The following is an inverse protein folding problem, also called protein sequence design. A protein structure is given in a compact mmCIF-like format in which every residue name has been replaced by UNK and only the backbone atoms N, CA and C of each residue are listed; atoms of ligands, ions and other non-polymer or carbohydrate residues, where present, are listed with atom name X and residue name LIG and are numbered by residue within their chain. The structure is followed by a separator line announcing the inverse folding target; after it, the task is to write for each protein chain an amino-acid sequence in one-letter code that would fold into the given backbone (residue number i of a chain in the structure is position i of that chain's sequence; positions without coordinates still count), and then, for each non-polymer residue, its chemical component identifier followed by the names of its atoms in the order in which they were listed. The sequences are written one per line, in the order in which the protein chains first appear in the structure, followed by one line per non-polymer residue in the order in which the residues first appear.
data_IF_228228466289
#
_entry.id   IF_228228466289
#
_cell.length_a   1.000
_cell.length_b   1.000
_cell.length_c   1.000
_cell.angle_alpha   90.00
_cell.angle_beta   90.00
_cell.angle_gamma   90.00
#
_symmetry.space_group_name_H-M   'P 1'
#
loop_
_entity.id
_entity.type
_entity.pdbx_description
1 polymer ?
#
# COMPACT_ATOMS: atom_id res chain seq x y z
N UNK A 1 80.79 -30.36 37.34
CA UNK A 1 81.13 -29.26 36.22
C UNK A 1 79.79 -29.31 35.85
N UNK A 2 79.39 -28.13 35.94
CA UNK A 2 77.92 -27.55 35.07
C UNK A 2 77.19 -28.16 34.33
N UNK A 3 76.16 -27.99 33.39
CA UNK A 3 75.01 -29.02 33.51
C UNK A 3 74.46 -29.03 31.73
N UNK A 4 73.63 -29.64 31.45
CA UNK A 4 72.04 -29.53 30.27
C UNK A 4 71.24 -30.48 30.31
N UNK A 5 70.05 -29.83 30.29
CA UNK A 5 68.73 -30.36 31.20
C UNK A 5 67.85 -30.85 29.68
N UNK A 6 67.32 -32.04 29.88
CA UNK A 6 66.93 -32.17 28.28
C UNK A 6 65.37 -32.81 29.18
N UNK A 7 64.08 -31.46 29.21
CA UNK A 7 62.50 -31.75 28.72
C UNK A 7 62.23 -32.34 27.82
N UNK A 8 60.96 -33.69 28.73
CA UNK A 8 60.30 -34.58 28.00
C UNK A 8 59.46 -32.91 26.78
N UNK A 9 59.06 -33.93 25.97
CA UNK A 9 57.72 -33.28 25.03
C UNK A 9 57.29 -33.93 24.41
N UNK A 10 55.88 -34.64 24.62
CA UNK A 10 54.64 -35.80 23.85
C UNK A 10 54.54 -35.20 22.85
N UNK A 11 54.81 -35.91 21.73
CA UNK A 11 53.74 -35.72 20.05
C UNK A 11 52.89 -35.96 20.01
N UNK A 12 51.86 -35.29 20.26
CA UNK A 12 50.53 -35.30 19.93
C UNK A 12 49.69 -35.10 18.37
N UNK A 13 49.84 -35.92 17.88
CA UNK A 13 49.31 -35.65 16.25
C UNK A 13 48.55 -35.15 16.44
N UNK A 14 47.29 -33.66 15.29
CA UNK A 14 46.64 -33.07 14.80
C UNK A 14 46.32 -32.77 13.42
N UNK A 15 46.17 -32.86 12.08
CA UNK A 15 46.51 -32.69 11.12
C UNK A 15 46.50 -31.28 11.14
N UNK A 16 47.05 -30.37 10.64
CA UNK A 16 46.45 -28.99 9.80
C UNK A 16 45.81 -29.19 8.57
N UNK A 17 44.41 -28.77 8.13
CA UNK A 17 43.44 -28.39 7.22
C UNK A 17 43.24 -26.88 7.26
N UNK A 18 43.86 -26.11 6.98
CA UNK A 18 43.89 -24.47 7.00
C UNK A 18 42.89 -24.06 5.61
N UNK A 19 41.75 -25.16 5.80
CA UNK A 19 40.95 -24.07 4.34
C UNK A 19 40.34 -22.62 4.99
N UNK A 20 41.24 -22.09 4.19
CA UNK A 20 40.54 -20.70 4.28
C UNK A 20 39.55 -20.37 3.44
N UNK A 21 38.62 -19.99 4.86
CA UNK A 21 36.97 -19.83 3.78
C UNK A 21 37.12 -18.09 4.19
N UNK A 22 37.77 -17.82 2.72
CA UNK A 22 37.34 -16.65 2.55
C UNK A 22 36.22 -16.52 2.46
N UNK A 23 35.12 -16.16 3.27
CA UNK A 23 33.57 -15.91 2.92
C UNK A 23 33.34 -14.30 2.54
N UNK A 24 32.99 -14.66 0.63
CA UNK A 24 32.57 -13.16 0.26
C UNK A 24 31.73 -12.83 0.98
N UNK A 25 31.99 -11.74 2.08
CA UNK A 25 31.06 -10.72 2.12
C UNK A 25 30.48 -9.68 1.19
N UNK A 26 29.49 -10.82 0.62
CA UNK A 26 27.94 -10.71 0.09
C UNK A 26 27.74 -9.05 1.16
N UNK A 27 28.22 -8.13 0.96
CA UNK A 27 27.07 -6.76 1.64
C UNK A 27 25.54 -7.52 0.93
N UNK A 28 24.62 -7.78 2.20
CA UNK A 28 23.51 -8.23 2.33
C UNK A 28 23.01 -6.38 2.53
N UNK A 29 23.07 -5.65 1.50
CA UNK A 29 22.12 -4.40 1.45
C UNK A 29 20.77 -5.30 1.13
N UNK A 30 20.70 -5.65 1.97
CA UNK A 30 18.96 -5.70 2.50
C UNK A 30 18.87 -4.00 3.35
N UNK A 31 18.17 -3.63 2.13
CA UNK A 31 17.30 -2.33 2.18
C UNK A 31 16.49 -2.51 3.45
N UNK A 32 16.99 -2.54 5.04
CA UNK A 32 16.08 -2.25 5.61
C UNK A 32 14.91 -0.86 5.56
N UNK A 33 14.00 -1.01 5.58
CA UNK A 33 13.31 -0.11 6.30
C UNK A 33 13.27 0.79 7.12
N UNK A 34 13.71 1.63 7.76
CA UNK A 34 14.21 2.48 8.71
C UNK A 34 12.75 2.01 9.49
N UNK A 35 12.79 1.94 10.91
CA UNK A 35 11.98 1.66 11.85
C UNK A 35 11.99 2.75 13.04
N UNK A 36 11.28 3.65 13.43
CA UNK A 36 10.88 4.77 14.48
C UNK A 36 11.25 3.87 15.72
N UNK A 37 10.93 2.50 16.05
CA UNK A 37 11.16 1.90 17.24
C UNK A 37 9.94 2.47 18.40
N UNK A 38 9.10 3.07 17.76
CA UNK A 38 7.91 3.94 18.34
C UNK A 38 6.74 2.72 18.68
N UNK A 39 5.90 2.73 19.77
CA UNK A 39 4.94 2.11 20.14
C UNK A 39 3.38 2.43 19.14
N UNK A 40 3.18 1.87 18.41
CA UNK A 40 2.04 2.19 18.04
C UNK A 40 0.26 2.42 18.76
N UNK A 41 0.52 1.58 20.02
CA UNK A 41 -0.67 2.10 21.06
C UNK A 41 -0.52 2.72 22.02
N UNK A 42 0.15 3.97 21.25
CA UNK A 42 0.33 5.18 22.35
C UNK A 42 -1.02 6.19 21.96
N UNK A 43 -0.56 7.61 22.50
CA UNK A 43 -1.77 8.54 22.45
C UNK A 43 -1.74 8.92 20.96
N UNK A 44 -3.04 9.10 20.76
CA UNK A 44 -3.23 9.45 19.49
C UNK A 44 -2.67 11.30 19.28
N UNK A 45 -1.91 11.46 18.51
CA UNK A 45 -1.67 12.95 18.71
C UNK A 45 -3.00 14.04 18.33
N UNK A 46 -2.77 15.45 18.83
CA UNK A 46 -3.91 15.83 19.25
C UNK A 46 -4.69 15.39 20.86
N UNK A 47 -4.05 14.55 21.36
CA UNK A 47 -4.71 13.95 22.48
C UNK A 47 -4.65 14.54 23.96
N UNK A 48 -3.15 15.05 23.42
CA UNK A 48 -2.83 15.42 25.11
C UNK A 48 -1.65 16.67 24.72
N UNK A 49 -1.33 17.28 25.50
CA UNK A 49 -0.07 18.40 25.47
C UNK A 49 1.40 17.97 24.85
N UNK A 50 1.28 16.86 24.81
CA UNK A 50 2.79 16.37 24.91
C UNK A 50 3.73 17.22 23.46
N UNK A 51 4.72 17.04 23.29
CA UNK A 51 5.23 17.49 22.19
C UNK A 51 7.13 17.58 22.66
N UNK A 52 7.33 17.77 21.32
CA UNK A 52 8.81 17.29 21.33
C UNK A 52 9.35 15.81 21.13
N UNK A 53 8.87 15.06 21.35
CA UNK A 53 9.23 13.56 21.08
C UNK A 53 9.13 12.48 19.97
N UNK A 54 9.83 11.64 19.15
CA UNK A 54 10.05 11.25 18.16
C UNK A 54 8.68 9.91 18.12
N UNK A 55 7.61 9.68 19.02
CA UNK A 55 6.58 9.05 19.19
C UNK A 55 5.38 9.47 19.29
N UNK A 56 5.56 10.82 19.31
CA UNK A 56 4.45 11.77 19.47
C UNK A 56 3.75 12.81 17.87
N UNK A 57 3.33 12.59 17.22
CA UNK A 57 3.52 13.74 16.56
C UNK A 57 2.80 14.94 16.92
N UNK A 58 3.41 16.25 17.02
CA UNK A 58 2.89 17.49 17.82
C UNK A 58 3.91 18.90 16.97
N UNK A 59 3.57 19.73 16.71
CA UNK A 59 2.33 20.26 16.94
C UNK A 59 1.31 19.88 15.92
N UNK A 60 1.83 19.69 14.84
CA UNK A 60 1.10 18.93 13.64
C UNK A 60 0.82 17.76 13.44
N UNK A 61 -0.25 17.71 14.37
CA UNK A 61 -0.98 16.49 14.55
C UNK A 61 -2.35 16.00 14.19
N UNK A 62 -2.50 16.94 13.41
CA UNK A 62 -4.23 16.92 12.48
C UNK A 62 -3.47 16.59 11.26
N UNK A 63 -3.63 15.09 10.67
CA UNK A 63 -2.64 14.51 9.40
C UNK A 63 -3.97 14.78 8.05
N UNK A 64 -3.62 15.28 7.09
CA UNK A 64 -4.60 15.35 6.10
C UNK A 64 -3.69 14.81 4.55
N UNK A 65 -4.50 13.62 4.48
CA UNK A 65 -4.10 13.05 2.93
C UNK A 65 -4.63 13.78 1.95
N UNK A 66 -3.82 14.89 1.26
CA UNK A 66 -5.14 15.47 0.23
C UNK A 66 -4.64 14.73 -1.00
N UNK A 67 -6.15 14.92 -1.93
CA UNK A 67 -5.98 14.27 -3.59
C UNK A 67 -6.33 15.70 -4.49
N UNK A 68 -6.26 15.57 -5.64
CA UNK A 68 -6.31 16.00 -6.74
C UNK A 68 -7.36 15.14 -7.61
N UNK A 69 -8.42 16.35 -8.39
CA UNK A 69 -9.05 15.51 -9.89
C UNK A 69 -9.13 16.71 -10.85
N UNK A 70 -7.66 16.85 -11.11
CA UNK A 70 -7.59 17.74 -12.25
C UNK A 70 -7.95 17.18 -13.93
N UNK A 71 -8.72 17.93 -13.96
CA UNK A 71 -9.40 17.74 -15.36
C UNK A 71 -8.52 18.98 -16.49
N UNK A 72 -7.93 20.12 -16.20
CA UNK A 72 -7.88 20.63 -17.17
C UNK A 72 -6.45 21.63 -16.54
N UNK A 73 -5.49 21.24 -17.37
CA UNK A 73 -5.01 19.49 -18.33
C UNK A 73 -5.37 18.42 -17.22
N UNK A 74 -5.61 17.60 -18.06
CA UNK A 74 -5.70 16.38 -16.98
C UNK A 74 -4.78 15.66 -16.44
N UNK A 75 -4.35 15.34 -15.73
CA UNK A 75 -3.55 14.39 -14.51
C UNK A 75 -3.57 13.04 -14.17
N UNK A 76 -2.84 12.29 -14.52
CA UNK A 76 -2.89 10.71 -13.57
C UNK A 76 -3.92 9.62 -14.98
N UNK A 77 -4.03 9.09 -14.25
CA UNK A 77 -5.09 8.14 -14.88
C UNK A 77 -6.58 8.65 -15.13
N UNK A 78 -7.58 8.30 -15.80
CA UNK A 78 -8.83 8.75 -15.90
C UNK A 78 -9.95 8.46 -14.99
N UNK A 79 -9.71 7.25 -14.53
CA UNK A 79 -10.10 6.94 -13.45
C UNK A 79 -9.82 6.61 -11.82
N UNK A 80 -8.86 7.72 -12.10
CA UNK A 80 -8.60 7.94 -10.50
C UNK A 80 -8.05 8.99 -10.19
N UNK A 81 -7.92 9.31 -8.68
CA UNK A 81 -7.59 10.40 -8.02
C UNK A 81 -6.51 10.39 -8.29
N UNK A 82 -5.49 11.69 -7.82
CA UNK A 82 -4.03 11.43 -7.84
C UNK A 82 -3.93 12.60 -6.27
N UNK A 83 -2.36 11.76 -5.86
CA UNK A 83 -1.86 12.73 -4.54
C UNK A 83 -1.55 14.22 -4.89
N UNK A 84 -2.28 14.74 -3.84
CA UNK A 84 -1.44 15.94 -3.38
C UNK A 84 -0.20 15.73 -2.60
N UNK A 85 -0.64 15.69 -0.97
CA UNK A 85 0.22 15.76 -0.18
C UNK A 85 -0.19 14.90 0.75
N UNK A 86 0.59 15.29 1.91
CA UNK A 86 0.36 14.81 3.19
C UNK A 86 0.32 15.62 4.56
N UNK A 87 -0.42 16.33 4.95
CA UNK A 87 0.13 17.47 5.49
C UNK A 87 -0.19 17.81 7.24
N UNK A 88 0.65 17.85 7.72
CA UNK A 88 0.65 17.85 9.28
C UNK A 88 0.22 19.54 9.53
N UNK A 89 -0.89 19.52 9.98
CA UNK A 89 -1.60 20.41 10.69
C UNK A 89 -1.27 20.60 12.14
N UNK A 90 -1.87 22.04 12.36
CA UNK A 90 -1.98 21.88 14.19
C UNK A 90 -3.02 21.62 14.25
N UNK A 91 -3.12 20.92 15.55
CA UNK A 91 -4.26 20.73 16.24
C UNK A 91 -5.67 21.70 16.80
N UNK A 92 -5.68 23.11 16.07
CA UNK A 92 -6.26 24.11 16.39
C UNK A 92 -7.01 24.01 14.63
N UNK A 93 -6.52 23.47 13.58
CA UNK A 93 -6.40 24.01 12.36
C UNK A 93 -5.30 24.78 11.82
N UNK A 94 -4.66 25.35 12.42
CA UNK A 94 -3.96 26.44 11.77
C UNK A 94 -2.87 25.73 11.06
N UNK A 95 -1.59 25.91 10.50
CA UNK A 95 -0.13 25.35 10.07
C UNK A 95 0.99 25.99 9.81
N UNK A 96 1.93 24.77 9.70
CA UNK A 96 3.45 25.62 9.90
C UNK A 96 4.04 25.11 8.42
N UNK A 97 4.71 25.92 7.91
CA UNK A 97 5.60 25.46 6.54
C UNK A 97 6.93 25.70 6.46
N UNK A 98 7.67 25.06 5.65
CA UNK A 98 8.87 25.11 5.43
C UNK A 98 9.72 25.18 6.55
N UNK A 99 9.71 24.22 8.00
CA UNK A 99 9.66 24.33 9.40
C UNK A 99 11.64 23.91 9.26
N UNK A 100 12.44 23.34 8.19
CA UNK A 100 13.51 23.28 8.43
C UNK A 100 14.20 22.88 6.92
N UNK A 101 14.82 24.09 6.26
CA UNK A 101 15.49 24.26 5.31
C UNK A 101 16.56 23.14 4.70
N UNK A 102 17.48 22.77 6.14
CA UNK A 102 18.60 22.29 6.11
C UNK A 102 18.23 20.61 5.51
N UNK A 103 17.21 20.45 5.74
CA UNK A 103 16.62 19.14 5.07
C UNK A 103 15.95 19.70 3.71
N UNK A 104 15.93 20.76 2.69
CA UNK A 104 15.42 20.83 1.34
C UNK A 104 16.47 19.84 0.86
N UNK A 105 15.29 18.99 0.12
CA UNK A 105 15.61 17.99 -0.85
C UNK A 105 15.55 18.57 -2.32
N UNK A 106 16.11 18.69 -3.18
CA UNK A 106 15.55 19.27 -5.04
C UNK A 106 15.38 17.61 -5.56
N UNK A 107 16.03 16.62 -5.34
CA UNK A 107 16.27 15.33 -6.12
C UNK A 107 15.52 14.07 -5.71
N UNK A 108 14.29 14.35 -5.07
CA UNK A 108 13.18 13.42 -4.35
C UNK A 108 13.43 11.97 -5.11
N UNK A 109 13.26 12.28 -6.56
CA UNK A 109 13.12 10.45 -7.36
C UNK A 109 14.98 9.73 -7.07
N UNK A 110 15.66 10.79 -6.99
CA UNK A 110 17.34 9.65 -6.91
C UNK A 110 17.63 9.24 -4.75
N UNK A 111 16.64 9.82 -4.44
CA UNK A 111 16.48 9.06 -2.85
C UNK A 111 15.67 8.67 -2.64
N UNK A 112 14.92 8.26 -3.29
CA UNK A 112 13.87 7.37 -3.60
C UNK A 112 14.45 6.08 -3.86
N UNK A 113 15.38 6.47 -4.93
CA UNK A 113 15.91 4.71 -5.90
C UNK A 113 17.02 4.76 -4.90
N UNK A 114 17.96 5.35 -4.59
CA UNK A 114 19.25 5.00 -3.58
C UNK A 114 18.79 4.39 -2.68
N UNK A 115 17.49 4.49 -2.11
CA UNK A 115 17.26 4.21 -0.65
C UNK A 115 16.14 2.97 -0.74
N UNK A 116 16.06 2.16 -2.22
CA UNK A 116 14.81 0.86 -2.14
C UNK A 116 13.65 1.71 -2.32
N UNK A 117 13.04 3.01 -2.63
CA UNK A 117 11.84 3.44 -2.95
C UNK A 117 11.40 3.21 -3.85
N UNK A 118 12.41 2.88 -5.36
CA UNK A 118 12.13 2.47 -6.56
C UNK A 118 10.64 2.28 -6.93
N UNK A 119 9.38 1.34 -6.35
CA UNK A 119 8.09 0.88 -6.02
C UNK A 119 7.31 2.62 -6.09
N UNK A 120 7.90 2.51 -4.91
CA UNK A 120 7.06 4.25 -4.49
C UNK A 120 7.52 5.56 -5.45
N UNK A 121 8.65 5.59 -6.25
CA UNK A 121 8.78 6.49 -7.43
C UNK A 121 7.74 6.04 -8.53
N UNK A 122 7.80 4.62 -9.14
CA UNK A 122 7.27 4.70 -10.20
C UNK A 122 5.83 4.51 -9.82
N UNK A 123 5.24 4.16 -8.73
CA UNK A 123 3.74 4.98 -8.14
C UNK A 123 3.38 6.33 -8.64
N UNK A 124 4.37 7.27 -7.73
CA UNK A 124 4.42 8.76 -7.57
C UNK A 124 4.26 9.50 -9.11
N UNK A 125 5.21 8.67 -10.54
CA UNK A 125 5.15 9.42 -11.47
C UNK A 125 3.76 8.97 -12.46
N UNK A 126 2.83 8.21 -11.85
CA UNK A 126 1.73 8.12 -12.64
C UNK A 126 0.54 8.72 -11.44
N UNK A 127 0.88 8.68 -10.08
CA UNK A 127 -0.34 9.03 -9.26
C UNK A 127 -0.11 10.32 -8.06
N UNK A 128 1.17 10.39 -8.56
CA UNK A 128 1.52 11.99 -7.74
C UNK A 128 2.14 13.14 -8.92
N UNK A 129 0.97 13.66 -9.55
CA UNK A 129 1.06 14.68 -10.70
C UNK A 129 1.40 15.99 -10.42
N UNK A 130 2.28 16.91 -10.87
CA UNK A 130 2.44 17.89 -11.06
C UNK A 130 0.97 18.63 -12.40
N UNK A 131 0.58 20.01 -11.66
CA UNK A 131 -0.05 20.72 -13.28
C UNK A 131 1.08 20.75 -14.38
N UNK A 132 1.40 20.07 -15.61
CA UNK A 132 1.91 20.68 -16.32
C UNK A 132 2.60 22.30 -16.60
N UNK A 133 1.73 23.10 -16.47
CA UNK A 133 1.87 24.65 -16.70
C UNK A 133 2.78 24.92 -15.23
N UNK A 134 2.70 24.15 -14.31
CA UNK A 134 3.17 24.80 -13.23
C UNK A 134 4.76 24.32 -12.63
N UNK A 135 5.07 23.26 -13.67
CA UNK A 135 6.47 22.64 -13.62
C UNK A 135 6.37 21.05 -13.65
N UNK A 136 7.36 20.57 -13.24
CA UNK A 136 7.58 19.11 -13.13
C UNK A 136 7.45 18.31 -12.28
N UNK A 137 6.96 16.68 -12.08
CA UNK A 137 6.61 16.65 -10.96
C UNK A 137 7.52 16.57 -10.03
N UNK A 138 9.14 16.12 -10.18
CA UNK A 138 10.11 16.03 -9.49
C UNK A 138 10.24 17.94 -8.51
N UNK A 139 9.56 19.14 -9.13
CA UNK A 139 9.55 20.32 -8.60
C UNK A 139 8.37 20.32 -7.57
N UNK A 140 7.35 19.55 -7.44
CA UNK A 140 6.10 18.98 -6.77
C UNK A 140 6.35 18.37 -5.51
N UNK A 141 7.53 17.27 -5.62
CA UNK A 141 8.03 16.28 -5.13
C UNK A 141 8.29 17.49 -3.77
N UNK A 142 9.72 17.72 -4.38
CA UNK A 142 10.20 18.79 -3.52
C UNK A 142 10.07 20.04 -2.71
N UNK A 143 8.60 20.37 -3.80
CA UNK A 143 7.82 21.14 -2.56
C UNK A 143 6.87 20.52 -1.19
N UNK A 144 6.52 19.39 -1.62
CA UNK A 144 5.49 18.99 -0.84
C UNK A 144 6.71 18.60 0.42
N UNK A 145 8.22 18.35 -0.01
CA UNK A 145 8.54 17.76 1.10
C UNK A 145 8.94 18.69 1.95
N UNK A 146 9.90 19.68 1.34
CA UNK A 146 10.16 21.21 1.96
C UNK A 146 9.29 22.29 2.97
N UNK A 147 8.24 21.78 2.13
CA UNK A 147 6.76 22.65 2.60
C UNK A 147 6.29 22.16 3.73
N UNK A 148 5.53 20.81 3.53
CA UNK A 148 4.93 20.21 4.78
C UNK A 148 5.96 18.64 5.11
N UNK A 149 6.80 18.08 4.37
CA UNK A 149 7.99 16.88 5.21
C UNK A 149 8.57 17.38 6.27
N UNK A 150 8.67 18.57 6.20
CA UNK A 150 9.97 19.09 7.06
C UNK A 150 9.27 18.97 8.23
N UNK A 151 8.20 19.60 8.33
CA UNK A 151 6.78 19.60 9.52
C UNK A 151 6.74 18.76 9.98
N UNK A 152 6.87 17.12 9.69
CA UNK A 152 6.76 16.44 10.92
C UNK A 152 7.88 16.43 12.43
N UNK A 153 7.53 16.20 13.37
CA UNK A 153 8.44 16.80 14.45
C UNK A 153 8.64 15.05 14.34
N UNK A 154 8.30 14.05 14.14
CA UNK A 154 8.35 12.71 14.59
C UNK A 154 9.51 12.34 13.51
N UNK A 155 9.91 13.16 12.00
CA UNK A 155 10.54 12.75 11.31
C UNK A 155 11.79 13.70 11.14
N UNK A 156 12.34 14.12 12.33
CA UNK A 156 13.52 14.59 12.84
C UNK A 156 14.43 14.15 12.53
N UNK A 157 15.73 14.09 11.76
CA UNK A 157 16.66 12.92 11.95
C UNK A 157 17.28 12.61 13.25
N UNK A 158 17.22 13.61 14.13
CA UNK A 158 17.57 12.66 15.38
C UNK A 158 16.51 11.31 16.08
N UNK A 159 15.50 11.25 15.45
CA UNK A 159 14.57 10.24 15.52
C UNK A 159 14.67 9.03 14.49
N UNK A 160 15.59 9.17 13.68
CA UNK A 160 15.52 8.08 12.90
C UNK A 160 17.15 7.07 13.87
N UNK A 161 17.11 5.94 13.15
CA UNK A 161 18.27 4.83 14.15
C UNK A 161 19.63 5.42 13.28
N UNK A 162 20.66 5.37 14.23
CA UNK A 162 22.06 5.80 13.91
C UNK A 162 22.60 4.59 12.82
N UNK A 163 22.89 5.87 12.11
CA UNK A 163 23.39 5.30 11.07
C UNK A 163 22.28 5.79 9.65
N UNK A 164 21.42 6.16 9.79
CA UNK A 164 20.26 6.13 8.78
C UNK A 164 21.16 7.39 7.59
N UNK A 165 20.77 6.58 6.07
CA UNK A 165 21.11 7.73 5.18
C UNK A 165 20.61 9.12 4.94
N UNK A 166 21.13 10.30 4.50
CA UNK A 166 20.94 11.43 3.82
C UNK A 166 19.32 11.17 3.38
N UNK A 167 18.33 11.89 3.77
CA UNK A 167 17.51 11.65 3.49
C UNK A 167 16.07 10.89 3.15
N UNK A 168 16.36 9.82 4.51
CA UNK A 168 15.81 8.75 4.98
C UNK A 168 14.48 9.04 5.22
N UNK A 169 14.68 10.31 6.31
CA UNK A 169 13.00 10.90 6.59
C UNK A 169 12.02 11.30 5.47
N UNK A 170 13.07 11.85 4.14
CA UNK A 170 12.37 12.04 3.06
C UNK A 170 11.44 10.73 2.23
N UNK A 171 12.27 9.53 2.08
CA UNK A 171 11.85 8.45 1.36
C UNK A 171 10.65 7.72 2.50
N UNK A 172 11.25 7.44 4.08
CA UNK A 172 10.03 7.67 4.83
C UNK A 172 8.67 8.30 4.58
N UNK A 173 8.62 9.60 4.73
CA UNK A 173 7.46 10.58 4.01
C UNK A 173 6.87 10.15 2.73
N UNK A 174 7.79 9.69 1.75
CA UNK A 174 6.69 9.50 0.37
C UNK A 174 6.46 8.09 -0.05
N UNK A 175 6.97 7.32 0.94
CA UNK A 175 6.20 6.20 0.66
C UNK A 175 5.13 5.98 1.72
N UNK A 176 5.66 6.65 3.04
CA UNK A 176 3.83 6.53 4.12
C UNK A 176 2.76 7.00 3.10
N UNK A 177 2.87 8.27 2.50
CA UNK A 177 2.22 9.02 1.51
C UNK A 177 1.54 8.44 0.71
N UNK A 178 2.17 7.45 -0.49
CA UNK A 178 1.81 6.69 -1.28
C UNK A 178 1.01 5.81 -0.11
N UNK A 179 1.50 5.00 0.63
CA UNK A 179 0.95 3.95 1.06
C UNK A 179 -0.32 4.20 1.84
N UNK A 180 -0.86 5.48 2.67
CA UNK A 180 -1.96 5.89 2.66
C UNK A 180 -2.63 6.28 1.72
N UNK A 181 -2.57 7.00 0.71
CA UNK A 181 -3.32 6.96 -0.41
C UNK A 181 -3.85 6.04 -1.03
N UNK A 182 -3.31 4.82 -0.86
CA UNK A 182 -3.85 3.60 -1.80
C UNK A 182 -5.14 3.22 -0.95
N UNK A 183 -5.06 3.16 0.32
CA UNK A 183 -6.33 3.08 1.10
C UNK A 183 -7.48 4.23 0.78
N UNK A 184 -7.42 5.15 0.16
CA UNK A 184 -8.33 5.71 -0.44
C UNK A 184 -8.53 6.14 -1.53
N UNK A 185 -9.10 4.95 -2.42
CA UNK A 185 -9.30 5.33 -3.83
C UNK A 185 -10.86 5.86 -3.82
N UNK A 186 -10.63 7.18 -3.83
CA UNK A 186 -11.89 8.02 -4.14
C UNK A 186 -12.93 7.88 -5.31
N UNK A 187 -12.14 7.42 -6.56
CA UNK A 187 -12.59 6.95 -7.81
C UNK A 187 -13.87 6.09 -7.61
N UNK A 188 -13.25 4.83 -6.62
CA UNK A 188 -13.43 3.76 -6.79
C UNK A 188 -15.02 3.99 -5.86
N UNK A 189 -15.35 4.94 -4.67
CA UNK A 189 -15.94 4.80 -3.65
C UNK A 189 -17.09 5.56 -4.25
N UNK A 190 -17.36 6.79 -5.07
CA UNK A 190 -17.79 7.41 -5.60
C UNK A 190 -18.49 7.14 -7.16
N UNK A 191 -17.65 6.15 -7.49
CA UNK A 191 -18.45 4.85 -8.66
C UNK A 191 -19.60 3.96 -8.16
N UNK A 192 -18.82 3.35 -7.27
CA UNK A 192 -19.35 2.43 -6.37
C UNK A 192 -21.29 3.22 -5.73
N UNK A 193 -21.16 4.44 -5.87
CA UNK A 193 -22.37 5.50 -5.42
C UNK A 193 -23.00 5.61 -6.54
N UNK A 194 -22.50 5.29 -7.80
CA UNK A 194 -23.79 5.52 -9.18
C UNK A 194 -22.75 7.22 -9.59
N UNK A 195 -21.98 7.93 -8.79
CA UNK A 195 -21.11 8.91 -8.90
C UNK A 195 -20.20 8.93 -9.95
N UNK A 196 -20.29 8.91 -10.95
CA UNK A 196 -18.87 8.81 -12.11
C UNK A 196 -19.04 10.61 -12.75
N UNK A 197 -17.41 10.79 -12.92
CA UNK A 197 -17.39 11.61 -14.07
C UNK A 197 -18.20 12.19 -14.88
N UNK A 198 -19.12 13.49 -15.20
CA UNK A 198 -19.71 13.87 -16.81
C UNK A 198 -19.62 14.96 -16.80
N UNK A 199 -19.51 15.49 -18.21
CA UNK A 199 -19.55 16.98 -18.96
C UNK A 199 -20.98 17.53 -18.42
N UNK A 200 -22.07 16.93 -18.20
CA UNK A 200 -23.59 17.55 -18.06
C UNK A 200 -24.04 17.02 -16.74
N UNK A 201 -23.84 16.01 -16.09
CA UNK A 201 -24.22 15.55 -14.62
C UNK A 201 -24.05 16.70 -13.96
N UNK A 202 -24.66 16.93 -12.70
CA UNK A 202 -23.91 17.94 -11.46
C UNK A 202 -24.68 17.20 -10.15
N UNK A 203 -23.79 17.16 -9.16
CA UNK A 203 -24.40 16.51 -7.73
C UNK A 203 -24.47 17.52 -6.82
N UNK A 204 -24.99 16.70 -5.27
CA UNK A 204 -24.83 17.88 -4.58
C UNK A 204 -23.97 17.57 -3.26
N UNK A 205 -24.09 18.64 -2.64
CA UNK A 205 -22.60 18.43 -1.53
C UNK A 205 -22.92 17.11 -0.50
N UNK A 206 -24.14 16.79 -0.73
CA UNK A 206 -24.57 16.07 0.45
C UNK A 206 -24.57 14.36 -0.62
N UNK A 207 -24.93 14.70 -1.35
CA UNK A 207 -24.63 13.30 -2.15
C UNK A 207 -23.31 12.56 -2.08
N UNK A 208 -22.17 13.42 -2.51
CA UNK A 208 -20.79 13.29 -2.82
C UNK A 208 -20.02 12.57 -1.23
N UNK A 209 -20.48 13.56 -0.02
CA UNK A 209 -20.27 13.36 1.05
C UNK A 209 -20.94 11.92 1.41
N UNK A 210 -21.91 11.74 1.48
CA UNK A 210 -22.68 10.78 1.78
C UNK A 210 -22.15 9.26 1.12
N UNK A 211 -21.44 9.23 0.29
CA UNK A 211 -21.09 8.61 -0.28
C UNK A 211 -19.64 8.07 0.03
N UNK A 212 -18.71 9.03 0.39
CA UNK A 212 -17.46 8.95 0.35
C UNK A 212 -17.92 8.45 2.15
N UNK A 213 -18.76 8.83 3.15
CA UNK A 213 -18.94 8.33 4.47
C UNK A 213 -19.13 6.88 4.73
N UNK A 214 -20.19 6.82 3.64
CA UNK A 214 -20.79 5.41 3.48
C UNK A 214 -19.51 4.38 3.11
N UNK A 215 -18.58 4.71 2.08
CA UNK A 215 -17.54 3.58 1.87
C UNK A 215 -16.21 3.94 3.23
N UNK A 216 -16.11 4.95 3.39
CA UNK A 216 -14.89 5.31 4.03
C UNK A 216 -14.75 5.31 5.66
N UNK A 217 -16.52 5.48 6.22
CA UNK A 217 -16.52 5.52 7.90
C UNK A 217 -16.91 7.05 8.23
N UNK A 218 -16.31 7.84 7.56
CA UNK A 218 -16.18 9.41 8.11
C UNK A 218 -15.94 10.32 6.77
N UNK A 219 -16.38 11.54 7.43
CA UNK A 219 -16.33 12.37 6.24
C UNK A 219 -15.45 13.49 5.91
N UNK A 220 -14.98 13.28 4.39
CA UNK A 220 -13.73 14.24 4.37
C UNK A 220 -14.40 15.23 3.93
N UNK A 221 -13.13 16.11 3.87
CA UNK A 221 -13.22 17.73 2.50
C UNK A 221 -13.50 17.66 1.58
N UNK A 222 -14.34 18.33 0.71
CA UNK A 222 -14.24 18.64 -0.71
C UNK A 222 -14.10 20.13 -0.78
N UNK A 223 -13.04 20.15 -1.59
CA UNK A 223 -12.35 21.35 -2.14
C UNK A 223 -13.32 21.87 -4.08
N UNK A 224 -13.84 23.00 -3.90
CA UNK A 224 -13.97 23.01 -5.68
C UNK A 224 -13.71 24.71 -5.83
N UNK A 225 -13.51 24.36 -6.81
CA UNK A 225 -13.36 26.22 -7.70
C UNK A 225 -14.13 26.15 -8.49
N UNK A 226 -15.39 27.33 -7.76
CA UNK A 226 -16.88 27.80 -8.18
C UNK A 226 -17.41 26.30 -7.74
N UNK A 227 -17.57 25.77 -9.07
CA UNK A 227 -18.43 24.71 -9.16
C UNK A 227 -17.85 23.32 -9.44
N UNK A 228 -16.76 23.22 -10.17
CA UNK A 228 -15.77 22.25 -10.32
C UNK A 228 -15.16 21.46 -8.75
N UNK A 229 -15.30 20.14 -8.76
CA UNK A 229 -14.78 19.46 -7.60
C UNK A 229 -13.02 19.49 -8.48
N UNK A 230 -12.24 19.88 -7.50
CA UNK A 230 -10.93 19.39 -7.94
C UNK A 230 -9.87 18.55 -6.61
N UNK A 231 -10.57 18.41 -5.65
CA UNK A 231 -10.23 18.25 -4.35
C UNK A 231 -10.55 17.84 -3.51
N UNK A 232 -10.09 16.68 -2.64
CA UNK A 232 -10.63 16.68 -1.01
C UNK A 232 -9.25 16.11 -0.39
N UNK A 233 -10.26 16.23 1.00
CA UNK A 233 -9.08 15.70 2.24
C UNK A 233 -9.42 15.00 3.70
N UNK A 234 -8.86 14.04 3.58
CA UNK A 234 -9.16 12.71 4.44
C UNK A 234 -7.90 13.17 6.01
N UNK A 235 -8.65 13.38 7.06
CA UNK A 235 -8.19 13.60 8.18
C UNK A 235 -8.00 12.58 9.31
N UNK A 236 -6.89 12.49 9.70
CA UNK A 236 -6.38 11.47 10.79
C UNK A 236 -5.82 12.10 11.94
N UNK A 237 -5.98 11.05 13.00
CA UNK A 237 -4.54 11.55 13.85
C UNK A 237 -3.55 10.64 13.84
N UNK A 238 -2.84 10.52 14.07
CA UNK A 238 -1.25 9.36 14.30
C UNK A 238 -1.28 9.14 15.93
N UNK A 239 -1.14 7.76 16.10
CA UNK A 239 -0.09 7.34 17.28
C UNK A 239 1.15 6.54 16.48
N UNK A 240 2.31 7.00 17.16
CA UNK A 240 3.24 6.69 17.50
C UNK A 240 4.37 8.01 16.31
N UNK A 241 4.49 7.31 15.45
CA UNK A 241 6.10 8.02 13.93
C UNK A 241 4.95 7.94 12.83
N UNK A 242 5.52 9.23 11.96
CA UNK A 242 4.69 8.88 10.64
C UNK A 242 5.27 7.79 9.99
N UNK A 243 6.63 7.63 10.04
CA UNK A 243 6.93 5.85 9.91
C UNK A 243 6.15 4.72 9.74
N UNK A 244 6.21 4.75 11.04
CA UNK A 244 5.10 3.04 11.20
C UNK A 244 4.24 2.94 12.14
N UNK A 245 3.73 4.09 12.79
CA UNK A 245 2.55 4.37 13.43
C UNK A 245 1.09 3.94 12.41
N UNK A 246 0.37 4.07 13.74
CA UNK A 246 -1.34 3.80 13.17
C UNK A 246 -1.88 4.80 13.35
N UNK A 247 -2.23 5.01 11.50
CA UNK A 247 -3.55 6.53 11.41
C UNK A 247 -4.75 5.79 12.06
N UNK A 248 -5.11 7.03 12.20
CA UNK A 248 -6.42 6.84 12.98
C UNK A 248 -7.66 7.99 12.23
N UNK A 249 -8.28 7.32 11.12
CA UNK A 249 -9.49 8.66 10.35
C UNK A 249 -10.58 9.26 11.50
N UNK A 250 -10.35 10.45 11.33
CA UNK A 250 -11.46 10.96 11.72
C UNK A 250 -12.14 11.95 10.94
N UNK A 251 -13.89 12.49 11.41
CA UNK A 251 -14.12 13.31 10.16
C UNK A 251 -13.61 14.94 10.32
N UNK A 252 -13.85 15.50 8.83
CA UNK A 252 -13.24 16.52 8.69
C UNK A 252 -13.39 17.47 9.73
N UNK A 253 -12.53 18.27 10.30
CA UNK A 253 -13.01 19.21 11.31
C UNK A 253 -13.25 20.44 10.55
N UNK A 254 -12.81 20.42 9.50
CA UNK A 254 -13.14 21.89 8.22
C UNK A 254 -14.56 21.50 7.50
N UNK A 255 -15.22 22.73 7.25
CA UNK A 255 -16.27 23.10 6.51
C UNK A 255 -15.50 22.91 4.70
N UNK A 256 -16.25 22.15 3.46
CA UNK A 256 -15.95 21.64 2.22
C UNK A 256 -15.80 23.52 1.60
N UNK A 257 -15.12 23.41 0.64
CA UNK A 257 -15.75 24.69 0.09
C UNK A 257 -16.34 24.96 -1.63
N UNK A 258 -16.68 23.43 -1.93
CA UNK A 258 -18.36 23.06 -2.71
C UNK A 258 -19.64 23.91 -2.42
N UNK A 259 -20.04 24.38 -3.12
CA UNK A 259 -21.62 24.82 -3.11
C UNK A 259 -23.03 23.74 -2.61
N UNK A 260 -23.80 23.47 -2.28
CA UNK A 260 -24.70 22.58 -1.54
C UNK A 260 -25.11 22.02 -2.89
N UNK A 261 -25.22 22.48 -3.80
CA UNK A 261 -25.59 21.79 -5.18
C UNK A 261 -24.85 22.35 -6.39
N UNK A 262 -25.08 22.01 -7.54
CA UNK A 262 -24.52 21.77 -8.81
C UNK A 262 -22.95 21.96 -9.28
N UNK A 263 -22.52 21.08 -8.22
CA UNK A 263 -21.22 20.24 -7.97
C UNK A 263 -21.01 19.33 -9.36
N UNK A 264 -19.73 20.19 -10.33
CA UNK A 264 -19.34 19.48 -11.20
C UNK A 264 -18.17 18.56 -10.86
N UNK A 265 -18.45 17.46 -11.35
CA UNK A 265 -17.03 16.12 -11.39
C UNK A 265 -16.65 15.57 -12.74
N UNK A 266 -16.31 16.61 -13.22
CA UNK A 266 -15.65 16.41 -15.02
C UNK A 266 -14.63 15.64 -15.31
N UNK A 267 -14.80 15.11 -16.19
CA UNK A 267 -14.06 13.96 -17.07
C UNK A 267 -12.67 14.12 -17.20
N UNK A 268 -11.76 13.32 -16.95
CA UNK A 268 -10.71 13.30 -17.42
C UNK A 268 -10.25 12.78 -18.46
N UNK A 269 -9.31 13.53 -19.36
CA UNK A 269 -8.63 12.79 -20.03
C UNK A 269 -7.30 12.13 -19.91
N UNK A 270 -7.29 10.90 -20.39
CA UNK A 270 -5.85 9.91 -20.39
C UNK A 270 -6.42 8.23 -19.99
N UNK A 271 -5.62 7.71 -20.20
CA UNK A 271 -5.78 6.17 -20.32
C UNK A 271 -6.33 5.85 -18.87
N UNK A 272 -7.43 4.87 -18.88
CA UNK A 272 -7.66 4.37 -17.15
C UNK A 272 -6.67 3.59 -16.99
N UNK A 273 -6.09 3.57 -15.98
CA UNK A 273 -5.65 2.23 -15.36
C UNK A 273 -6.47 1.13 -15.10
N UNK A 274 -6.18 -0.22 -15.96
CA UNK A 274 -7.21 -1.10 -15.23
C UNK A 274 -7.71 -1.70 -14.04
N UNK A 275 -9.12 -0.98 -14.13
CA UNK A 275 -10.10 -1.36 -13.33
C UNK A 275 -10.51 -2.73 -13.55
N UNK A 276 -10.32 -3.37 -13.08
CA UNK A 276 -11.72 -4.88 -12.88
C UNK A 276 -12.97 -4.82 -12.64
N UNK A 277 -13.55 -3.61 -13.50
CA UNK A 277 -15.11 -3.64 -13.00
C UNK A 277 -16.02 -3.88 -13.96
N UNK A 278 -16.31 -5.43 -13.33
CA UNK A 278 -17.42 -5.78 -14.11
C UNK A 278 -18.70 -5.31 -13.96
N UNK A 279 -18.92 -4.10 -15.03
CA UNK A 279 -20.32 -3.65 -15.83
C UNK A 279 -20.93 -4.60 -16.70
N UNK A 280 -21.91 -5.20 -15.84
CA UNK A 280 -23.05 -5.48 -15.95
C UNK A 280 -24.29 -5.05 -16.52
N UNK A 281 -24.94 -4.47 -17.79
CA UNK A 281 -25.68 -4.08 -18.46
C UNK A 281 -25.91 -4.81 -19.88
N UNK A 282 -27.03 -5.38 -19.53
CA UNK A 282 -27.83 -6.36 -21.09
C UNK A 282 -28.37 -5.39 -21.83
N UNK A 283 -28.59 -5.36 -23.00
CA UNK A 283 -29.50 -5.47 -24.09
C UNK A 283 -29.45 -5.04 -25.54
N UNK A 284 -29.19 -6.58 -26.39
CA UNK A 284 -29.77 -6.71 -27.98
C UNK A 284 -29.38 -5.43 -29.24
N UNK A 285 -29.05 -6.02 -29.78
CA UNK A 285 -29.50 -6.15 -31.55
C UNK A 285 -28.37 -7.18 -31.94
N UNK A 286 -28.97 -7.60 -33.07
CA UNK A 286 -29.15 -8.76 -33.59
C UNK A 286 -27.78 -8.80 -35.31
N UNK A 287 -27.63 -9.82 -35.35
CA UNK A 287 -26.78 -9.76 -37.09
C UNK A 287 -26.14 -9.39 -38.00
N UNK A 288 -24.84 -9.89 -37.86
CA UNK A 288 -24.44 -10.57 -39.51
C UNK A 288 -23.07 -10.37 -39.27
N UNK A 289 -22.23 -12.10 -39.92
CA UNK A 289 -21.23 -12.62 -40.62
C UNK A 289 -19.93 -11.68 -41.15
N UNK A 290 -18.81 -12.40 -40.93
CA UNK A 290 -17.58 -11.68 -41.68
C UNK A 290 -16.69 -12.23 -40.60
N UNK A 291 -16.08 -13.45 -41.57
CA UNK A 291 -14.86 -14.37 -40.92
C UNK A 291 -13.74 -13.74 -41.29
N UNK A 292 -12.44 -13.21 -40.14
CA UNK A 292 -11.45 -13.78 -40.71
C UNK A 292 -10.62 -14.30 -39.09
N UNK A 293 -9.74 -14.96 -39.28
CA UNK A 293 -8.83 -15.83 -38.63
C UNK A 293 -7.34 -15.28 -38.03
N UNK A 294 -6.98 -14.62 -37.16
CA UNK A 294 -5.60 -14.81 -36.81
C UNK A 294 -5.98 -15.13 -34.77
N UNK A 295 -4.53 -16.31 -34.64
CA UNK A 295 -4.79 -17.17 -33.60
C UNK A 295 -3.53 -16.27 -32.53
N UNK A 296 -4.33 -16.41 -31.43
CA UNK A 296 -3.22 -16.27 -30.37
C UNK A 296 -4.23 -17.07 -28.93
N UNK A 297 -4.02 -17.69 -27.79
CA UNK A 297 -5.43 -18.57 -27.43
C UNK A 297 -5.55 -17.18 -25.88
N UNK A 298 -6.47 -17.06 -25.72
CA UNK A 298 -6.64 -16.51 -24.26
C UNK A 298 -7.77 -17.41 -23.66
N UNK A 299 -7.30 -17.83 -22.59
CA UNK A 299 -8.21 -19.03 -21.63
C UNK A 299 -9.06 -18.00 -20.91
N UNK A 300 -9.64 -17.28 -21.55
CA UNK A 300 -10.67 -16.74 -20.28
C UNK A 300 -11.66 -18.29 -19.71
N UNK A 301 -11.53 -18.30 -18.74
CA UNK A 301 -12.04 -19.83 -17.82
C UNK A 301 -12.85 -18.55 -17.05
N UNK A 302 -14.00 -17.75 -16.80
CA UNK A 302 -14.66 -17.13 -16.45
C UNK A 302 -15.95 -18.64 -15.49
N UNK A 303 -14.86 -19.06 -13.91
CA UNK A 303 -16.00 -20.33 -13.21
C UNK A 303 -16.89 -19.79 -13.14
N UNK A 304 -18.09 -20.25 -13.16
CA UNK A 304 -19.65 -20.30 -12.78
C UNK A 304 -19.54 -19.98 -11.63
N UNK A 305 -20.35 -19.53 -10.67
CA UNK A 305 -20.10 -19.21 -9.74
C UNK A 305 -21.41 -20.61 -9.35
N UNK A 306 -20.50 -21.76 -8.32
CA UNK A 306 -20.93 -23.06 -7.76
C UNK A 306 -19.83 -23.94 -8.03
N UNK A 307 -18.79 -23.81 -8.37
CA UNK A 307 -17.64 -24.46 -8.73
C UNK A 307 -16.33 -24.16 -8.31
N UNK A 308 -15.20 -25.21 -7.07
CA UNK A 308 -14.48 -24.63 -7.20
C UNK A 308 -13.08 -25.00 -8.69
N UNK A 309 -12.50 -23.62 -8.91
CA UNK A 309 -11.73 -23.98 -9.98
C UNK A 309 -10.75 -24.85 -9.43
N UNK A 310 -10.20 -25.73 -11.01
CA UNK A 310 -9.11 -26.52 -10.41
C UNK A 310 -7.62 -26.12 -10.25
N UNK A 311 -7.67 -24.91 -10.73
CA UNK A 311 -6.23 -24.06 -10.67
C UNK A 311 -6.85 -22.28 -10.22
N UNK A 312 -6.21 -21.68 -9.70
CA UNK A 312 -6.13 -20.38 -9.50
C UNK A 312 -5.00 -19.50 -9.31
N UNK A 313 -5.20 -18.25 -9.59
CA UNK A 313 -4.18 -17.47 -8.47
C UNK A 313 -5.20 -16.91 -7.28
N UNK A 314 -4.16 -16.51 -6.12
CA UNK A 314 -4.56 -15.71 -4.68
C UNK A 314 -4.21 -14.57 -4.58
N UNK A 315 -5.11 -13.29 -4.79
CA UNK A 315 -4.99 -11.73 -4.94
C UNK A 315 -5.27 -11.26 -3.39
N UNK A 316 -4.40 -10.39 -2.82
CA UNK A 316 -5.04 -9.94 -1.50
C UNK A 316 -5.61 -8.88 -1.85
N UNK A 317 -6.85 -8.25 -1.38
CA UNK A 317 -7.89 -7.05 -1.46
C UNK A 317 -6.46 -5.81 -1.31
N UNK A 318 -5.35 -5.64 -1.15
CA UNK A 318 -4.63 -4.08 -1.20
C UNK A 318 -3.91 -4.55 -2.45
N UNK A 319 -2.74 -5.25 -2.69
CA UNK A 319 -1.55 -5.28 -3.36
C UNK A 319 -1.11 -6.35 -3.84
N UNK A 320 -1.07 -7.14 -5.10
CA UNK A 320 -0.34 -8.00 -4.65
C UNK A 320 -0.73 -9.69 -4.66
N UNK A 321 -0.39 -10.60 -4.09
CA UNK A 321 -0.77 -11.69 -3.90
C UNK A 321 0.14 -13.05 -3.19
N UNK A 322 -0.68 -14.00 -3.54
CA UNK A 322 0.40 -15.31 -2.64
C UNK A 322 1.65 -16.07 -4.18
N UNK A 323 2.37 -15.97 -3.39
CA UNK A 323 3.73 -16.91 -4.18
C UNK A 323 3.49 -18.38 -3.73
N UNK A 324 4.63 -18.93 -4.43
CA UNK A 324 4.35 -20.29 -3.99
C UNK A 324 4.47 -20.98 -2.76
N UNK A 325 5.19 -20.27 -1.97
CA UNK A 325 5.08 -20.88 -0.35
C UNK A 325 3.96 -20.43 0.57
N UNK A 326 3.43 -19.73 -0.47
CA UNK A 326 2.00 -19.23 0.63
C UNK A 326 2.53 -17.45 1.23
N UNK A 327 3.36 -17.15 0.80
CA UNK A 327 3.83 -16.03 1.12
C UNK A 327 3.24 -14.64 0.61
N UNK A 328 3.36 -13.74 0.86
CA UNK A 328 2.55 -12.10 -0.04
C UNK A 328 3.21 -11.20 -0.50
N UNK A 329 3.57 -10.98 -1.71
CA UNK A 329 4.22 -10.36 -2.25
C UNK A 329 3.57 -9.68 -3.17
N UNK A 330 4.16 -8.12 -4.28
CA UNK A 330 3.61 -7.89 -5.68
C UNK A 330 4.36 -8.53 -6.85
N UNK A 331 4.92 -9.80 -6.45
CA UNK A 331 6.00 -10.12 -7.51
C UNK A 331 4.39 -11.10 -8.75
N UNK A 332 5.25 -11.62 -10.01
CA UNK A 332 4.11 -12.92 -10.12
C UNK A 332 3.47 -13.86 -9.16
N UNK A 333 2.36 -13.45 -9.25
CA UNK A 333 1.58 -14.49 -8.29
C UNK A 333 1.96 -16.57 -8.81
N UNK A 334 1.80 -17.11 -7.80
CA UNK A 334 1.83 -18.26 -8.40
C UNK A 334 0.20 -18.68 -8.39
N UNK A 335 0.51 -20.20 -9.51
CA UNK A 335 -0.52 -20.97 -9.30
C UNK A 335 -0.86 -21.71 -8.36
N UNK A 336 -2.07 -21.63 -7.95
CA UNK A 336 -2.71 -23.05 -6.83
C UNK A 336 -3.52 -24.00 -7.01
N UNK A 337 -3.44 -25.18 -7.29
CA UNK A 337 -3.57 -25.98 -7.61
C UNK A 337 -5.03 -26.57 -6.55
N UNK A 338 -6.10 -26.56 -6.41
CA UNK A 338 -7.28 -26.09 -5.82
C UNK A 338 -8.35 -27.87 -5.98
N UNK A 339 -8.27 -28.66 -4.73
CA UNK A 339 -9.09 -29.89 -4.92
C UNK A 339 -10.18 -30.14 -3.36
N UNK A 340 -11.10 -30.62 -4.03
CA UNK A 340 -12.39 -30.28 -3.11
C UNK A 340 -13.58 -29.77 -3.85
N UNK A 341 -14.36 -29.07 -3.23
CA UNK A 341 -15.38 -28.48 -3.36
C UNK A 341 -14.97 -27.16 -2.23
N UNK A 342 -16.18 -26.21 -2.96
CA UNK A 342 -16.38 -24.59 -2.37
C UNK A 342 -16.12 -24.36 -0.66
N UNK A 343 -16.69 -25.70 -0.07
CA UNK A 343 -17.08 -25.49 1.37
C UNK A 343 -15.80 -26.05 2.22
N UNK A 344 -15.01 -27.39 1.11
CA UNK A 344 -13.73 -27.96 1.90
C UNK A 344 -13.18 -28.34 0.41
N UNK A 345 -11.88 -27.57 0.60
CA UNK A 345 -10.62 -27.86 -0.18
C UNK A 345 -9.07 -27.97 0.48
N UNK A 346 -8.75 -28.84 -0.24
CA UNK A 346 -6.67 -28.77 -0.63
C UNK A 346 -6.19 -27.63 -1.14
N UNK A 347 -5.12 -27.11 -1.18
CA UNK A 347 -4.56 -26.26 -1.93
C UNK A 347 -2.83 -27.16 -2.10
N UNK A 348 -2.54 -27.36 -3.37
CA UNK A 348 -1.15 -26.83 -3.79
C UNK A 348 -0.49 -26.43 -4.07
N UNK A 349 1.14 -26.27 -4.34
CA UNK A 349 1.61 -25.16 -5.26
C UNK A 349 2.85 -26.03 -6.49
N UNK A 350 3.85 -25.33 -7.02
CA UNK A 350 4.88 -26.31 -7.60
C UNK A 350 5.57 -26.57 -6.45
N UNK A 351 5.80 -26.03 -4.98
CA UNK A 351 6.42 -26.26 -3.46
C UNK A 351 6.47 -27.16 -2.88
N UNK A 352 4.44 -27.70 -2.72
CA UNK A 352 3.64 -28.79 -2.24
C UNK A 352 2.57 -28.44 -1.72
N UNK A 353 1.92 -29.19 -0.70
CA UNK A 353 0.86 -28.95 -0.01
C UNK A 353 1.04 -27.85 0.76
N UNK A 354 -0.61 -26.87 0.95
CA UNK A 354 -0.18 -25.71 1.50
C UNK A 354 -1.25 -26.04 2.71
N UNK A 355 -1.10 -25.29 3.89
CA UNK A 355 -1.69 -25.55 5.04
C UNK A 355 -1.45 -24.00 5.52
N UNK A 356 -2.37 -24.15 6.84
CA UNK A 356 -2.03 -23.03 8.10
C UNK A 356 -1.46 -23.83 9.34
N UNK A 357 -0.45 -23.50 10.24
CA UNK A 357 0.01 -24.13 11.35
C UNK A 357 0.18 -22.88 12.02
N UNK A 358 -0.02 -23.18 13.34
CA UNK A 358 0.60 -22.02 14.50
C UNK A 358 -0.29 -20.66 14.08
N UNK A 359 -1.13 -20.66 12.94
CA UNK A 359 -1.71 -19.55 12.31
C UNK A 359 -1.29 -18.78 11.48
N UNK A 360 -0.01 -19.52 11.00
CA UNK A 360 0.37 -18.94 9.50
C UNK A 360 0.01 -19.44 8.43
N UNK A 361 0.06 -19.47 7.23
CA UNK A 361 0.24 -20.02 6.19
C UNK A 361 1.60 -20.33 5.13
N UNK A 362 1.56 -21.95 4.88
CA UNK A 362 3.13 -21.94 4.15
C UNK A 362 2.68 -23.35 3.18
N UNK A 363 3.21 -23.08 2.16
CA UNK A 363 3.07 -24.20 1.10
C UNK A 363 4.84 -24.70 0.94
N UNK A 364 4.56 -26.14 0.70
CA UNK A 364 5.83 -26.87 0.64
C UNK A 364 5.69 -28.16 0.63
N UNK A 365 6.87 -28.87 0.77
CA UNK A 365 6.76 -30.90 0.80
C UNK A 365 6.66 -31.30 2.47
N UNK A 366 7.13 -30.35 3.25
CA UNK A 366 6.70 -30.52 4.82
C UNK A 366 5.48 -29.41 5.35
N UNK A 367 4.42 -29.28 4.43
CA UNK A 367 3.14 -28.32 4.71
C UNK A 367 2.18 -29.36 5.20
N UNK A 368 1.77 -29.34 6.54
CA UNK A 368 0.42 -30.30 6.81
C UNK A 368 -0.57 -29.70 6.38
N UNK A 369 -1.53 -30.33 5.47
CA UNK A 369 -2.82 -29.69 4.79
C UNK A 369 -3.52 -29.59 5.14
N UNK A 370 -4.22 -28.36 5.31
CA UNK A 370 -5.48 -27.83 5.99
C UNK A 370 -6.55 -27.69 4.99
N UNK A 371 -7.94 -27.56 5.40
CA UNK A 371 -9.28 -27.23 4.45
C UNK A 371 -8.99 -26.12 4.82
N UNK A 372 -9.09 -25.25 3.55
CA UNK A 372 -10.01 -23.76 3.23
C UNK A 372 -11.30 -24.27 2.51
N UNK A 373 -11.96 -23.19 2.56
CA UNK A 373 -13.04 -22.69 1.85
C UNK A 373 -13.11 -21.26 1.32
N UNK A 374 -14.49 -21.35 0.70
CA UNK A 374 -14.94 -20.32 -0.04
C UNK A 374 -15.99 -19.60 0.18
N UNK A 375 -15.68 -18.34 0.75
CA UNK A 375 -16.85 -17.25 1.51
C UNK A 375 -16.78 -16.39 0.15
N UNK A 376 -18.25 -16.47 -0.60
CA UNK A 376 -19.17 -15.07 -1.00
C UNK A 376 -19.18 -13.96 -0.66
N UNK A 377 -18.35 -12.75 -1.28
CA UNK A 377 -18.74 -11.37 -0.88
C UNK A 377 -18.15 -10.39 -1.87
N UNK A 378 -19.26 -9.73 -2.10
CA UNK A 378 -18.94 -8.62 -2.79
C UNK A 378 -18.91 -9.06 -4.47
N UNK A 379 -19.39 -10.62 -4.90
CA UNK A 379 -18.67 -11.09 -6.10
C UNK A 379 -17.93 -11.76 -6.27
N UNK A 380 -16.91 -11.54 -5.42
CA UNK A 380 -15.43 -12.12 -5.07
C UNK A 380 -15.42 -13.49 -4.16
N UNK A 381 -14.49 -14.48 -4.59
CA UNK A 381 -14.77 -15.56 -3.69
C UNK A 381 -13.37 -15.89 -2.81
N UNK A 382 -14.01 -15.21 -1.46
CA UNK A 382 -12.77 -15.34 -0.87
C UNK A 382 -12.11 -16.54 -0.11
N UNK A 383 -10.85 -16.87 0.24
CA UNK A 383 -10.45 -17.73 0.78
C UNK A 383 -10.72 -17.71 1.92
N UNK A 384 -11.08 -18.60 2.58
CA UNK A 384 -11.50 -18.53 4.29
C UNK A 384 -10.67 -20.10 4.82
N UNK A 385 -9.62 -19.66 5.93
CA UNK A 385 -8.74 -21.19 6.95
C UNK A 385 -10.19 -21.14 8.37
N UNK A 386 -10.73 -22.27 8.89
CA UNK A 386 -11.58 -22.50 9.78
C UNK A 386 -13.14 -21.31 9.82
N UNK A 387 -13.49 -21.09 8.25
CA UNK A 387 -14.58 -20.52 8.68
C UNK A 387 -14.25 -18.43 8.59
N UNK A 388 -13.00 -18.27 8.61
CA UNK A 388 -12.63 -16.70 8.49
C UNK A 388 -11.86 -16.52 7.22
N UNK A 389 -12.06 -15.25 6.67
CA UNK A 389 -11.56 -14.62 5.58
C UNK A 389 -10.80 -13.72 5.84
N UNK A 390 -10.69 -13.54 7.57
CA UNK A 390 -9.61 -12.20 7.49
C UNK A 390 -7.89 -13.15 7.37
N UNK A 391 -7.22 -12.29 7.35
CA UNK A 391 -5.76 -12.57 7.02
C UNK A 391 -5.28 -11.34 7.51
N UNK A 392 -3.93 -11.77 7.83
CA UNK A 392 -3.12 -10.71 8.14
C UNK A 392 -1.73 -10.57 8.19
N UNK A 393 -0.56 -9.50 8.15
CA UNK A 393 0.78 -9.42 7.92
C UNK A 393 1.07 -8.56 8.73
N UNK A 394 2.51 -8.75 8.73
CA UNK A 394 3.32 -7.58 9.55
C UNK A 394 3.19 -6.44 9.11
N UNK A 395 3.35 -6.43 7.58
CA UNK A 395 3.20 -5.31 7.05
C UNK A 395 2.37 -5.61 5.60
N UNK A 396 2.64 -4.53 4.66
CA UNK A 396 2.37 -4.44 3.46
C UNK A 396 3.61 -4.51 2.00
N UNK A 397 3.42 -5.70 1.28
CA UNK A 397 4.57 -6.36 0.76
C UNK A 397 5.00 -5.04 -0.73
N UNK A 398 6.51 -4.71 -1.18
CA UNK A 398 6.57 -4.21 -2.23
C UNK A 398 7.76 -4.72 -2.44
N UNK A 399 8.16 -4.14 -3.83
CA UNK A 399 8.95 -4.42 -4.89
C UNK A 399 9.16 -6.41 -4.49
N UNK A 400 10.04 -7.11 -3.81
CA UNK A 400 10.64 -8.01 -3.80
C UNK A 400 10.66 -8.66 -2.55
N UNK A 401 9.78 -7.90 -1.84
CA UNK A 401 9.54 -8.24 -0.22
C UNK A 401 8.25 -9.16 0.00
N UNK A 402 8.36 -10.44 0.50
CA UNK A 402 7.75 -11.24 0.66
C UNK A 402 7.11 -11.21 2.11
N UNK A 403 5.67 -10.79 2.26
CA UNK A 403 4.94 -10.60 4.05
C UNK A 403 4.90 -12.49 4.49
N UNK A 404 4.83 -12.86 5.62
CA UNK A 404 4.55 -13.66 6.27
C UNK A 404 3.21 -13.44 6.36
N UNK A 405 2.16 -14.87 5.91
CA UNK A 405 0.66 -14.65 5.91
C UNK A 405 0.01 -15.25 7.16
N UNK A 406 -0.73 -14.99 7.74
CA UNK A 406 -1.14 -15.68 8.94
C UNK A 406 -2.84 -15.50 9.20
N UNK A 407 -3.33 -16.55 9.44
CA UNK A 407 -4.84 -16.40 9.08
C UNK A 407 -5.69 -15.04 10.14
N UNK A 408 -6.63 -14.61 10.45
CA UNK A 408 -6.99 -13.45 11.31
C UNK A 408 -6.29 -12.34 10.85
N UNK A 409 -6.76 -11.55 12.38
CA UNK A 409 -6.43 -9.73 12.34
C UNK A 409 -4.99 -9.88 13.08
N UNK A 410 -4.68 -10.44 13.66
CA UNK A 410 -3.90 -10.74 14.89
C UNK A 410 -1.98 -9.67 14.22
N UNK A 411 -2.06 -9.78 12.94
CA UNK A 411 -0.46 -8.90 12.54
C UNK A 411 -1.01 -7.41 12.48
N UNK A 412 0.50 -6.61 11.90
CA UNK A 412 -0.24 -5.08 11.12
C UNK A 412 -0.72 -4.78 10.52
N UNK A 413 -1.28 -5.64 9.51
CA UNK A 413 -2.44 -5.31 8.64
C UNK A 413 -3.23 -6.54 7.81
N UNK A 414 -4.45 -6.18 8.15
CA UNK A 414 -5.29 -7.12 7.49
C UNK A 414 -5.94 -6.71 6.67
N UNK A 415 -6.29 -7.78 5.77
CA UNK A 415 -6.72 -7.93 4.26
C UNK A 415 -7.48 -9.16 4.05
N UNK A 416 -8.09 -9.07 2.90
CA UNK A 416 -8.69 -10.53 2.27
C UNK A 416 -8.20 -11.14 1.14
N UNK A 417 -8.07 -12.48 1.10
CA UNK A 417 -7.39 -13.14 0.37
C UNK A 417 -8.20 -13.43 -1.02
N UNK A 418 -8.28 -12.97 -2.39
CA UNK A 418 -9.50 -13.52 -3.36
C UNK A 418 -9.14 -14.49 -4.36
N UNK A 419 -9.89 -15.62 -4.40
CA UNK A 419 -9.42 -16.72 -5.19
C UNK A 419 -9.83 -16.36 -6.58
N UNK A 420 -8.76 -16.29 -7.51
CA UNK A 420 -9.05 -16.29 -9.13
C UNK A 420 -9.12 -17.43 -9.74
N UNK A 421 -10.00 -17.80 -10.13
CA UNK A 421 -10.10 -19.23 -11.43
C UNK A 421 -9.11 -18.78 -12.13
N UNK A 422 -8.53 -19.59 -12.97
CA UNK A 422 -7.80 -19.74 -14.40
C UNK A 422 -7.99 -20.62 -15.09
#
# INVERSE_FOLDING_TARGET
MLPVAAVLALIAAAPFASASLIKPLLSRQATSRISSGCSSSGALSCSSSKSGTCCFEAPGGLLLQTQFWDTSPSTGPSNSWTIHGLWPDNCDGTFTSNCDSSRDYTDIGSLLSAQGGSSTLSYMQTFWKNDPNDGTDASLWAHEWAAHGTCYSTLHTSCLPSGSPKGAEAVAFFETTVNLFKTLPTYEWLAAAGITPSSSTTHTLASLTSALRNAWGFTPALSCTGSNLGGISYYFHVSGSLIDGTFQPIDSPSSSTCPSSGIKYLTKTGSPVGTTTVGGTTTHRTTATGTRTTTSPTNTATGTPGNLPSTATIQASSVGGLLSLGTWSTQTLATYHLSGTTDSFTMTTSKGSCGVSGGQLACGSGASTTSFSLVSSGGSLLLASDGSTDWSSSNTPSGQVQEAVFSGTGQGISYTLEVIGS
#
